data_IF_106368775996
#
_entry.id   IF_106368775996
#
_cell.length_a   1.000
_cell.length_b   1.000
_cell.length_c   1.000
_cell.angle_alpha   90.00
_cell.angle_beta   90.00
_cell.angle_gamma   90.00
#
_symmetry.space_group_name_H-M   'P 1'
#
loop_
_entity.id
_entity.type
_entity.pdbx_description
1 polymer ?
#
# COMPACT_ATOMS: atom_id res chain seq x y z
N UNK A 1 -6.50 -24.19 18.99
CA UNK A 1 -6.86 -22.22 19.02
C UNK A 1 -8.61 -22.48 17.81
N UNK A 2 -8.75 -21.45 18.35
CA UNK A 2 -10.45 -21.33 17.73
C UNK A 2 -10.67 -21.37 15.75
N UNK A 3 -9.14 -20.54 15.56
CA UNK A 3 -8.97 -20.24 13.86
C UNK A 3 -8.07 -21.41 13.20
N UNK A 4 -7.20 -22.45 14.05
CA UNK A 4 -6.39 -22.90 13.47
C UNK A 4 -5.08 -22.39 12.30
N UNK A 5 -5.12 -21.33 13.02
CA UNK A 5 -3.66 -20.71 12.18
C UNK A 5 -2.73 -19.96 12.74
N UNK A 6 -1.61 -19.95 12.86
CA UNK A 6 -0.85 -18.86 12.55
C UNK A 6 -0.43 -17.17 12.67
N UNK A 7 -1.71 -17.05 11.94
CA UNK A 7 -1.45 -15.53 11.61
C UNK A 7 -2.26 -14.76 12.06
N UNK A 8 -1.52 -13.48 12.28
CA UNK A 8 -2.31 -12.77 12.69
C UNK A 8 -2.27 -11.38 12.50
N UNK A 9 -3.33 -10.46 11.91
CA UNK A 9 -3.44 -9.08 12.00
C UNK A 9 -3.24 -8.36 13.15
N UNK A 10 -1.92 -7.44 13.29
CA UNK A 10 -1.94 -7.03 14.69
C UNK A 10 -2.70 -5.49 14.51
N UNK A 11 -3.21 -5.23 15.17
CA UNK A 11 -3.47 -3.93 15.25
C UNK A 11 -3.64 -3.06 17.06
N UNK A 12 -3.09 -2.27 17.14
CA UNK A 12 -2.88 -1.76 18.50
C UNK A 12 -2.93 -0.44 18.48
N UNK A 13 -4.47 0.26 18.86
CA UNK A 13 -5.02 1.30 18.58
C UNK A 13 -4.21 2.10 19.80
N UNK A 14 -3.65 3.34 19.43
CA UNK A 14 -3.66 4.48 20.68
C UNK A 14 -4.57 5.47 20.64
N UNK A 15 -5.49 5.89 19.69
CA UNK A 15 -6.67 6.68 20.17
C UNK A 15 -7.66 6.70 19.21
N UNK A 16 -8.85 6.29 20.40
CA UNK A 16 -10.11 5.90 19.61
C UNK A 16 -11.23 6.29 18.41
N UNK A 17 -10.76 8.02 18.64
CA UNK A 17 -11.16 8.95 17.64
C UNK A 17 -10.59 8.69 15.73
N UNK A 18 -9.39 8.63 16.92
CA UNK A 18 -8.46 8.65 14.65
C UNK A 18 -8.14 7.13 13.94
N UNK A 19 -8.32 6.18 15.02
CA UNK A 19 -8.01 4.86 15.26
C UNK A 19 -6.42 4.73 14.80
N UNK A 20 -5.79 5.75 15.17
CA UNK A 20 -4.24 5.50 14.64
C UNK A 20 -4.09 4.53 15.42
N UNK A 21 -2.59 3.78 14.93
CA UNK A 21 -2.08 2.80 15.73
C UNK A 21 -0.85 3.71 16.33
N UNK A 22 -0.91 2.74 17.56
CA UNK A 22 0.32 3.17 18.82
C UNK A 22 1.84 2.31 18.05
N UNK A 23 2.75 3.34 17.96
CA UNK A 23 4.10 3.01 17.38
C UNK A 23 4.79 2.04 18.37
N UNK A 24 4.82 2.76 19.72
CA UNK A 24 5.70 1.87 20.64
C UNK A 24 5.07 0.67 21.07
N UNK A 25 3.86 0.70 21.16
CA UNK A 25 3.00 -0.52 21.60
C UNK A 25 2.83 -1.72 20.73
N UNK A 26 2.71 -0.93 19.47
CA UNK A 26 2.68 -2.28 18.31
C UNK A 26 3.99 -2.72 17.94
N UNK A 27 5.03 -2.10 18.39
CA UNK A 27 6.34 -3.24 18.56
C UNK A 27 6.65 -4.27 19.58
N UNK A 28 5.99 -3.77 20.96
CA UNK A 28 6.28 -4.38 21.56
C UNK A 28 5.00 -5.67 21.56
N UNK A 29 3.80 -5.71 21.59
CA UNK A 29 2.76 -6.18 21.01
C UNK A 29 3.77 -7.32 20.10
N UNK A 30 4.17 -6.76 18.75
CA UNK A 30 4.73 -7.44 17.60
C UNK A 30 5.09 -8.81 17.96
N UNK A 31 6.46 -8.01 18.91
CA UNK A 31 7.76 -8.80 19.29
C UNK A 31 7.61 -10.03 20.45
N UNK A 32 6.22 -9.54 21.22
CA UNK A 32 5.85 -10.60 22.03
C UNK A 32 4.96 -11.74 21.50
N UNK A 33 3.84 -11.55 20.27
CA UNK A 33 3.08 -12.71 19.50
C UNK A 33 4.70 -13.63 18.33
N UNK A 34 5.43 -12.70 17.93
CA UNK A 34 6.49 -13.80 17.45
C UNK A 34 7.02 -14.43 18.31
N UNK A 35 7.38 -14.24 19.90
CA UNK A 35 7.90 -15.50 20.66
C UNK A 35 7.11 -16.31 21.00
N UNK A 36 5.88 -15.72 20.72
CA UNK A 36 5.04 -17.32 21.20
C UNK A 36 4.55 -17.79 19.87
N UNK A 37 4.95 -17.64 18.59
CA UNK A 37 4.97 -18.61 17.05
C UNK A 37 4.06 -18.21 16.89
N UNK A 38 3.58 -16.63 16.48
CA UNK A 38 2.66 -16.01 15.60
C UNK A 38 3.41 -15.49 14.77
N UNK A 39 3.31 -15.36 13.41
CA UNK A 39 3.12 -14.80 11.81
C UNK A 39 2.48 -13.72 12.38
N UNK A 40 3.27 -12.81 12.55
CA UNK A 40 2.20 -10.95 12.92
C UNK A 40 2.42 -10.26 11.59
N UNK A 41 1.54 -9.60 10.98
CA UNK A 41 0.74 -8.51 10.33
C UNK A 41 0.95 -7.62 10.88
N UNK A 42 1.58 -6.71 10.85
CA UNK A 42 1.00 -5.43 11.43
C UNK A 42 0.81 -4.42 10.70
N UNK A 43 -0.22 -3.45 11.65
CA UNK A 43 -1.18 -2.55 11.25
C UNK A 43 -0.24 -1.16 11.46
N UNK A 44 0.17 -0.66 10.36
CA UNK A 44 1.65 0.35 10.78
C UNK A 44 1.04 1.60 10.09
N UNK A 45 1.74 2.74 10.85
CA UNK A 45 1.57 4.50 9.57
C UNK A 45 2.43 4.00 8.69
N UNK A 46 2.75 5.04 7.94
CA UNK A 46 3.93 5.44 6.84
C UNK A 46 4.85 5.66 7.14
N UNK A 47 5.62 5.47 8.82
CA UNK A 47 6.84 5.90 9.58
C UNK A 47 8.32 4.56 9.11
N UNK A 48 8.87 4.91 8.59
CA UNK A 48 10.02 3.95 8.34
C UNK A 48 11.07 3.53 9.44
N UNK A 49 11.20 4.15 10.47
CA UNK A 49 11.69 3.62 11.46
C UNK A 49 11.03 2.44 12.85
N UNK A 50 9.83 2.95 12.52
CA UNK A 50 8.77 1.96 13.06
C UNK A 50 8.40 0.61 12.12
N UNK A 51 8.52 1.07 11.32
CA UNK A 51 8.41 -0.46 9.78
C UNK A 51 9.71 -1.12 10.16
N UNK A 52 10.76 -0.44 10.40
CA UNK A 52 12.07 -1.44 10.64
C UNK A 52 12.33 -1.53 11.91
N UNK A 53 11.41 -1.11 13.11
CA UNK A 53 11.28 -2.24 13.94
C UNK A 53 10.23 -2.81 14.25
N UNK A 54 9.13 -3.07 13.14
CA UNK A 54 8.78 -3.96 13.20
C UNK A 54 9.28 -5.34 12.65
N UNK A 55 10.38 -4.87 11.68
CA UNK A 55 10.81 -6.19 11.24
C UNK A 55 11.89 -6.84 12.17
N UNK A 56 13.08 -6.02 12.92
CA UNK A 56 13.16 -6.39 13.84
C UNK A 56 12.54 -7.00 14.62
N UNK A 57 11.49 -7.03 15.53
CA UNK A 57 10.34 -7.76 15.72
C UNK A 57 10.29 -9.15 15.82
N UNK A 58 10.49 -9.62 14.30
CA UNK A 58 10.25 -10.61 13.49
C UNK A 58 9.10 -10.54 12.42
N UNK A 59 8.47 -9.25 12.17
CA UNK A 59 7.25 -9.13 11.08
C UNK A 59 7.77 -9.44 9.78
N UNK A 60 7.63 -10.65 9.47
CA UNK A 60 7.71 -11.02 7.72
C UNK A 60 7.04 -10.12 6.68
N UNK A 61 6.39 -8.90 7.11
CA UNK A 61 5.69 -8.32 6.03
C UNK A 61 5.37 -6.85 6.92
N UNK A 62 5.10 -5.65 6.55
CA UNK A 62 4.44 -4.47 6.99
C UNK A 62 3.19 -4.26 5.99
N UNK A 63 2.14 -3.71 7.57
CA UNK A 63 0.92 -3.06 6.92
C UNK A 63 0.24 -1.70 6.62
N UNK A 64 1.80 -0.76 5.94
CA UNK A 64 1.43 0.91 6.32
C UNK A 64 0.41 1.46 5.69
N UNK A 65 -0.38 2.25 6.50
CA UNK A 65 -1.74 3.03 6.07
C UNK A 65 -1.83 4.02 5.32
N UNK A 66 -2.95 3.83 4.02
CA UNK A 66 -2.87 4.72 2.78
C UNK A 66 -3.42 6.22 3.66
N UNK A 67 -4.23 6.14 4.56
CA UNK A 67 -5.14 7.10 4.98
C UNK A 67 -5.98 6.45 6.65
N UNK A 68 -6.53 7.66 7.54
CA UNK A 68 -6.74 6.90 8.71
C UNK A 68 -8.40 5.75 8.09
N UNK A 69 -8.52 4.78 9.26
CA UNK A 69 -9.24 3.92 8.78
C UNK A 69 -10.87 4.47 8.32
N UNK A 70 -11.29 3.80 7.05
CA UNK A 70 -12.69 4.08 7.35
C UNK A 70 -12.77 5.68 6.63
N UNK A 71 -11.70 6.20 6.04
CA UNK A 71 -12.08 7.76 5.94
C UNK A 71 -11.63 7.73 4.12
N UNK A 72 -11.67 6.98 3.62
CA UNK A 72 -11.84 6.81 2.23
C UNK A 72 -10.94 7.61 1.28
N UNK A 73 -9.73 8.47 2.17
CA UNK A 73 -9.14 9.56 1.58
C UNK A 73 -7.87 9.60 0.15
N UNK A 74 -7.89 7.57 0.31
CA UNK A 74 -6.51 7.08 -0.71
C UNK A 74 -5.15 7.27 -0.02
N UNK A 75 -4.28 7.57 -0.64
CA UNK A 75 -2.92 7.52 -0.13
C UNK A 75 -2.97 9.14 -0.03
N UNK A 76 -2.85 9.25 1.21
CA UNK A 76 -2.90 11.00 1.80
C UNK A 76 -1.38 11.15 1.95
N UNK A 77 -0.32 10.56 1.98
CA UNK A 77 1.18 10.58 1.93
C UNK A 77 2.22 10.08 1.10
N UNK A 78 1.91 10.16 -0.37
CA UNK A 78 2.44 9.20 -1.56
C UNK A 78 4.05 9.67 -1.46
N UNK A 79 4.76 10.38 -0.69
CA UNK A 79 6.05 10.88 -0.63
C UNK A 79 5.95 9.27 0.55
N UNK A 80 6.00 9.45 1.88
CA UNK A 80 6.22 8.46 2.89
C UNK A 80 6.33 7.03 2.10
N UNK A 81 5.43 6.65 1.58
CA UNK A 81 4.94 4.94 1.01
C UNK A 81 5.74 4.96 -0.49
N UNK A 82 6.41 6.13 -0.59
CA UNK A 82 7.68 5.88 -1.92
C UNK A 82 8.78 5.37 -1.10
N UNK A 83 8.89 5.78 -0.57
CA UNK A 83 10.30 6.27 0.50
C UNK A 83 10.52 5.06 1.29
N UNK A 84 8.71 4.37 1.91
CA UNK A 84 9.60 3.18 2.36
C UNK A 84 9.69 1.78 1.29
N UNK A 85 8.65 2.16 0.10
CA UNK A 85 9.03 1.39 -0.61
C UNK A 85 10.30 0.65 -1.41
N UNK A 86 11.00 2.13 -1.82
CA UNK A 86 12.58 2.35 -2.16
C UNK A 86 13.45 2.36 -1.13
N UNK A 87 13.30 2.10 0.46
CA UNK A 87 14.42 2.07 1.48
C UNK A 87 13.84 0.37 1.93
N UNK A 88 13.11 -0.31 1.19
CA UNK A 88 12.14 -1.49 1.83
C UNK A 88 12.09 -2.58 0.64
N UNK A 89 13.16 -2.68 -0.27
CA UNK A 89 12.70 -3.16 -1.69
C UNK A 89 12.31 -4.91 -1.80
N UNK A 90 12.91 -5.30 -0.40
CA UNK A 90 12.65 -7.03 -0.52
C UNK A 90 11.61 -7.28 0.59
N UNK A 91 11.05 -6.48 0.79
CA UNK A 91 9.91 -6.63 2.10
C UNK A 91 8.29 -6.45 1.56
N UNK A 92 7.63 -7.53 2.06
CA UNK A 92 6.23 -7.32 1.32
C UNK A 92 5.58 -6.32 1.99
N UNK A 93 5.00 -5.36 1.33
CA UNK A 93 4.36 -4.15 1.61
C UNK A 93 2.79 -4.76 1.25
N UNK A 94 1.81 -4.00 1.91
CA UNK A 94 0.60 -4.13 2.16
C UNK A 94 -0.22 -2.61 2.36
N UNK A 95 -0.58 -1.97 1.51
CA UNK A 95 -1.37 -0.73 1.41
C UNK A 95 -2.85 -0.87 2.65
N UNK A 96 -2.59 -0.93 3.74
CA UNK A 96 -3.91 -1.10 4.69
C UNK A 96 -4.94 0.16 5.22
N UNK A 97 -5.88 -0.07 5.27
CA UNK A 97 -6.21 1.47 5.49
C UNK A 97 -6.48 2.78 4.62
N UNK A 98 -7.67 3.55 4.76
CA UNK A 98 -7.66 4.84 3.55
C UNK A 98 -7.79 4.87 3.00
N UNK A 99 -8.23 3.53 1.79
CA UNK A 99 -8.75 2.87 0.54
C UNK A 99 -10.23 3.38 0.38
N UNK A 100 -10.28 4.05 -0.45
CA UNK A 100 -12.36 4.59 -0.78
C UNK A 100 -12.22 4.24 -2.46
N UNK A 101 -11.65 4.77 -3.51
CA UNK A 101 -11.53 3.88 -4.89
C UNK A 101 -10.96 3.08 -5.32
N UNK A 102 -10.72 2.59 -6.26
CA UNK A 102 -10.38 1.52 -7.13
C UNK A 102 -9.13 2.24 -7.31
N UNK A 103 -9.02 3.29 -7.73
CA UNK A 103 -7.80 3.89 -8.23
C UNK A 103 -7.26 4.72 -7.25
N UNK A 104 -7.46 4.60 -5.89
CA UNK A 104 -6.13 4.72 -5.13
C UNK A 104 -5.38 3.17 -4.87
N UNK A 105 -5.99 2.43 -5.07
CA UNK A 105 -5.66 0.42 -5.35
C UNK A 105 -5.04 0.73 -5.93
N UNK A 106 -5.21 0.83 -7.60
CA UNK A 106 -4.31 1.41 -8.80
C UNK A 106 -3.38 1.65 -8.19
N UNK A 107 -3.20 3.19 -7.85
CA UNK A 107 -1.62 3.53 -7.37
C UNK A 107 -0.90 3.07 -5.99
N UNK A 108 -1.66 2.37 -5.44
CA UNK A 108 -0.57 1.49 -4.14
C UNK A 108 0.16 0.73 -5.11
N UNK A 109 -0.37 -0.22 -5.96
CA UNK A 109 0.16 -1.15 -6.83
C UNK A 109 1.14 -0.49 -7.69
N UNK A 110 0.75 0.65 -8.31
CA UNK A 110 2.22 1.23 -8.86
C UNK A 110 2.80 1.53 -8.74
N UNK A 111 2.95 2.16 -7.18
CA UNK A 111 4.31 2.38 -6.66
C UNK A 111 4.88 1.46 -5.94
N UNK A 112 4.70 0.32 -6.49
CA UNK A 112 5.14 -1.13 -6.69
C UNK A 112 5.38 -1.98 -4.86
N UNK A 113 3.92 -1.53 -4.06
CA UNK A 113 3.28 -2.15 -3.26
C UNK A 113 2.72 -3.75 -3.96
N UNK A 114 3.21 -4.73 -2.85
CA UNK A 114 2.71 -6.12 -2.91
C UNK A 114 1.35 -7.03 -3.31
N UNK A 115 0.38 -5.54 -2.26
CA UNK A 115 -0.89 -5.65 -2.25
C UNK A 115 -1.59 -4.66 -1.65
N UNK A 116 -2.94 -5.00 -1.49
CA UNK A 116 -4.00 -3.87 -0.71
C UNK A 116 -4.73 -4.55 0.02
N UNK A 117 -5.44 -4.14 1.19
CA UNK A 117 -6.56 -4.59 2.47
C UNK A 117 -7.25 -3.74 2.33
N UNK A 118 -8.55 -3.47 2.45
CA UNK A 118 -9.36 -2.77 2.39
C UNK A 118 -10.56 -2.91 2.57
N UNK A 119 -11.31 -2.88 3.18
CA UNK A 119 -12.94 -3.19 3.76
C UNK A 119 -13.95 -2.16 3.27
N UNK A 120 -14.09 -1.11 3.94
CA UNK A 120 -15.12 0.15 4.03
C UNK A 120 -15.71 0.67 2.45
N UNK A 121 -14.57 0.81 1.56
CA UNK A 121 -14.89 0.68 0.40
C UNK A 121 -15.72 -0.17 -0.50
N UNK A 122 -15.58 -1.64 -0.40
CA UNK A 122 -16.28 -2.08 -0.68
C UNK A 122 -17.76 -2.49 -0.11
N UNK A 123 -17.49 -3.07 1.88
CA UNK A 123 -18.56 -2.95 2.44
C UNK A 123 -19.40 -2.18 2.35
N UNK A 124 -19.57 -0.80 1.87
CA UNK A 124 -20.49 0.14 2.63
C UNK A 124 -20.70 1.05 0.86
N UNK A 125 -20.40 0.52 0.14
CA UNK A 125 -20.88 0.46 -1.31
C UNK A 125 -22.18 0.22 -1.54
N UNK A 126 -23.19 1.19 -2.21
CA UNK A 126 -24.22 0.76 -2.49
C UNK A 126 -24.25 -0.89 -3.53
N UNK A 127 -23.30 -1.11 -3.85
CA UNK A 127 -23.02 -2.05 -4.70
C UNK A 127 -21.66 -3.14 -4.41
N UNK A 128 -22.02 -3.81 -3.44
CA UNK A 128 -20.67 -4.04 -3.14
C UNK A 128 -20.06 -5.15 -3.53
N UNK A 129 -20.98 -6.21 -5.06
CA UNK A 129 -20.21 -6.88 -5.61
C UNK A 129 -19.57 -6.31 -6.83
N UNK A 130 -20.45 -5.23 -7.25
CA UNK A 130 -19.67 -4.46 -8.76
C UNK A 130 -18.59 -3.71 -8.18
N UNK A 131 -18.80 -2.94 -6.84
CA UNK A 131 -17.24 -2.38 -5.90
C UNK A 131 -16.32 -3.56 -6.01
N UNK A 132 -16.12 -4.65 -5.53
CA UNK A 132 -15.66 -5.86 -5.30
C UNK A 132 -14.62 -5.89 -7.24
N UNK A 133 -15.71 -6.08 -7.77
CA UNK A 133 -14.76 -6.07 -9.37
C UNK A 133 -14.27 -5.01 -9.81
N UNK A 134 -14.80 -4.18 -9.35
CA UNK A 134 -14.07 -2.81 -10.04
C UNK A 134 -12.52 -2.79 -9.08
N UNK A 135 -12.44 -3.00 -8.05
CA UNK A 135 -11.47 -2.90 -7.10
C UNK A 135 -10.23 -4.18 -7.92
N UNK A 136 -11.13 -5.15 -8.37
CA UNK A 136 -10.08 -6.63 -8.60
C UNK A 136 -9.33 -5.89 -9.81
N UNK A 137 -10.21 -5.44 -10.95
CA UNK A 137 -9.80 -4.24 -12.18
C UNK A 137 -8.93 -3.72 -11.78
N UNK A 138 -9.03 -3.06 -10.80
CA UNK A 138 -7.77 -2.28 -10.70
C UNK A 138 -6.18 -2.58 -9.90
N UNK A 139 -6.60 -3.86 -9.48
CA UNK A 139 -5.00 -4.19 -8.63
C UNK A 139 -4.84 -5.14 -9.68
N UNK A 140 -5.56 -5.60 -10.69
CA UNK A 140 -4.66 -6.20 -11.57
C UNK A 140 -4.39 -5.25 -13.04
N UNK A 141 -4.97 -4.12 -13.31
CA UNK A 141 -4.28 -3.01 -13.94
C UNK A 141 -3.34 -2.09 -13.17
N UNK A 142 -2.87 -2.33 -11.81
CA UNK A 142 -1.92 -1.41 -11.25
C UNK A 142 -0.39 -2.32 -10.97
N UNK A 143 -1.07 -2.92 -11.04
CA UNK A 143 -0.06 -4.69 -10.77
C UNK A 143 0.98 -3.88 -12.29
N UNK A 144 -0.03 -4.59 -13.32
CA UNK A 144 0.25 -4.92 -15.04
C UNK A 144 1.47 -3.98 -14.73
N UNK A 145 0.66 -2.52 -15.03
CA UNK A 145 1.39 -1.33 -14.93
C UNK A 145 3.16 -1.19 -14.53
N UNK A 146 3.13 -1.69 -13.28
CA UNK A 146 4.11 -2.01 -12.20
C UNK A 146 5.28 -2.20 -12.59
N UNK A 147 4.94 -3.70 -13.26
CA UNK A 147 6.02 -4.81 -13.95
C UNK A 147 6.24 -3.76 -15.40
N UNK A 148 5.64 -3.53 -16.16
CA UNK A 148 5.45 -2.50 -17.53
C UNK A 148 6.09 -1.23 -17.57
N UNK A 149 6.59 -1.23 -16.50
CA UNK A 149 7.57 -0.05 -16.26
C UNK A 149 6.37 1.53 -16.22
N UNK A 150 6.00 2.02 -15.22
CA UNK A 150 5.34 3.50 -15.28
C UNK A 150 6.25 4.68 -15.59
N UNK A 151 5.87 5.44 -16.47
CA UNK A 151 6.26 6.30 -17.08
C UNK A 151 7.20 7.48 -15.70
N UNK A 152 8.30 7.76 -16.17
CA UNK A 152 8.29 8.46 -15.08
C UNK A 152 7.57 9.87 -15.51
N UNK A 153 7.41 10.33 -14.32
CA UNK A 153 6.76 12.03 -14.94
C UNK A 153 8.03 12.72 -15.14
N UNK A 154 7.87 13.62 -15.99
CA UNK A 154 8.74 14.75 -16.89
C UNK A 154 7.72 15.94 -16.02
N UNK A 155 8.95 17.36 -16.35
CA UNK A 155 8.76 18.31 -15.40
C UNK A 155 7.94 19.28 -17.17
N UNK A 156 8.14 18.96 -17.80
CA UNK A 156 7.43 19.21 -19.57
C UNK A 156 7.21 18.19 -20.30
N UNK A 157 6.30 19.10 -21.29
CA UNK A 157 6.39 18.08 -22.45
C UNK A 157 6.86 17.63 -23.21
N UNK A 158 7.43 16.58 -23.57
CA UNK A 158 8.52 15.27 -24.13
C UNK A 158 7.62 15.32 -25.74
N UNK A 159 8.18 15.40 -26.58
CA UNK A 159 7.51 15.75 -27.73
C UNK A 159 7.76 13.48 -28.25
N UNK A 160 6.52 12.86 -27.98
CA UNK A 160 6.44 11.67 -28.62
C UNK A 160 6.58 11.11 -30.04
N UNK A 161 6.39 11.82 -31.09
CA UNK A 161 6.31 11.82 -32.43
C UNK A 161 8.09 12.24 -32.92
N UNK A 162 8.17 10.82 -33.66
CA UNK A 162 9.42 10.81 -34.71
C UNK A 162 9.73 11.88 -35.43
N UNK A 163 10.56 13.09 -35.21
CA UNK A 163 11.17 14.16 -35.92
C UNK A 163 11.89 13.40 -37.22
N UNK A 164 11.44 12.68 -37.69
CA UNK A 164 11.70 12.00 -38.89
C UNK A 164 10.62 12.65 -39.96
N UNK A 165 10.91 13.44 -40.35
CA UNK A 165 10.03 13.77 -41.64
C UNK A 165 10.92 15.68 -42.25
N UNK A 166 12.00 15.97 -41.94
CA UNK A 166 12.38 16.63 -43.43
C UNK A 166 12.81 16.10 -44.46
N UNK A 167 12.06 16.16 -45.19
CA UNK A 167 13.24 15.61 -46.66
C UNK A 167 13.77 17.10 -47.14
N UNK A 168 15.03 16.70 -46.98
CA UNK A 168 16.17 17.95 -47.72
C UNK A 168 15.68 17.91 -48.98
N UNK A 169 15.53 19.45 -49.17
CA UNK A 169 15.45 19.79 -50.58
C UNK A 169 16.63 20.32 -51.11
N UNK A 170 17.62 18.96 -51.86
CA UNK A 170 18.71 19.57 -52.41
C UNK A 170 18.32 20.82 -53.42
N UNK A 171 18.31 21.72 -52.94
CA UNK A 171 18.05 22.87 -54.08
C UNK A 171 19.57 23.89 -54.39
#
# INVERSE_FOLDING_TARGET
ELYDTPWVKLEVVGDDYTLQPDPQELVEAARQLAKDGFTVFPYCTDDLVTCKRLLDAGCPLLMPWGAPIGSGQGLVNPFALRLLRERLPGVVLIVDAGIGAPSHAAQALEMGYDAVLLNSAVSQSPDPVRMAGAFRQAIEAGRAAHLAGVMARQDFAVATTPVTGNPFLLG
#
